data_IF_677682968486
#
_entry.id   IF_677682968486
#
_cell.length_a   1.000
_cell.length_b   1.000
_cell.length_c   1.000
_cell.angle_alpha   90.00
_cell.angle_beta   90.00
_cell.angle_gamma   90.00
#
_symmetry.space_group_name_H-M   'P 1'
#
loop_
_entity.id
_entity.type
_entity.pdbx_description
1 polymer ?
#
# COMPACT_ATOMS: atom_id res chain seq x y z
N UNK A 1 -63.15 11.32 33.72
CA UNK A 1 -62.64 10.38 32.71
C UNK A 1 -61.65 11.56 31.54
N UNK A 2 -60.42 11.64 31.86
CA UNK A 2 -59.66 12.46 30.22
C UNK A 2 -58.50 11.70 29.79
N UNK A 3 -59.12 11.55 28.33
CA UNK A 3 -57.87 10.46 27.28
C UNK A 3 -57.34 11.70 26.98
N UNK A 4 -56.08 11.41 27.18
CA UNK A 4 -54.78 12.12 26.61
C UNK A 4 -54.24 11.56 25.26
N UNK A 5 -54.68 11.70 24.21
CA UNK A 5 -54.17 11.69 22.91
C UNK A 5 -52.62 11.77 23.03
N UNK A 6 -51.38 10.87 23.15
CA UNK A 6 -50.23 11.31 22.79
C UNK A 6 -50.58 11.09 21.67
N UNK A 7 -49.93 12.56 20.80
CA UNK A 7 -49.49 12.72 18.95
C UNK A 7 -48.04 12.74 19.09
N UNK A 8 -47.51 11.36 18.39
CA UNK A 8 -46.26 11.35 18.06
C UNK A 8 -45.94 11.82 16.66
N UNK A 9 -45.42 12.92 16.69
CA UNK A 9 -44.55 13.25 15.34
C UNK A 9 -43.23 12.86 15.52
N UNK A 10 -43.86 12.37 14.09
CA UNK A 10 -41.90 12.00 13.47
C UNK A 10 -41.57 13.14 12.77
N UNK A 11 -40.01 13.31 12.95
CA UNK A 11 -39.64 14.05 12.43
C UNK A 11 -38.62 13.30 11.41
N UNK A 12 -39.19 13.44 9.98
CA UNK A 12 -38.22 12.59 9.07
C UNK A 12 -36.91 13.63 9.02
N UNK A 13 -35.87 13.15 8.66
CA UNK A 13 -34.64 13.41 9.04
C UNK A 13 -34.30 13.58 7.20
N UNK A 14 -34.43 14.63 6.44
CA UNK A 14 -34.27 14.48 5.19
C UNK A 14 -32.35 14.36 5.10
N UNK A 15 -31.85 13.31 4.45
CA UNK A 15 -30.70 13.12 4.30
C UNK A 15 -30.89 13.64 2.88
N UNK A 16 -30.07 15.30 2.56
CA UNK A 16 -29.82 15.79 1.58
C UNK A 16 -28.40 14.98 0.80
N UNK A 17 -29.31 14.07 -0.32
CA UNK A 17 -27.83 13.35 -0.88
C UNK A 17 -27.11 14.86 -1.58
N UNK A 18 -25.80 15.05 -0.97
CA UNK A 18 -25.17 16.12 -2.34
C UNK A 18 -25.14 15.72 -3.56
N UNK A 19 -25.94 15.82 -4.87
CA UNK A 19 -25.51 15.46 -6.04
C UNK A 19 -24.62 16.07 -6.50
N UNK A 20 -23.84 15.04 -5.92
CA UNK A 20 -21.84 15.37 -6.79
C UNK A 20 -22.27 15.85 -8.31
N UNK A 21 -21.49 16.94 -8.94
CA UNK A 21 -21.66 16.92 -10.25
C UNK A 21 -20.76 16.00 -10.91
N UNK A 22 -21.09 16.00 -12.12
CA UNK A 22 -20.47 14.71 -12.69
C UNK A 22 -19.13 14.69 -13.23
N UNK A 23 -18.13 13.79 -12.40
CA UNK A 23 -16.98 14.18 -12.83
C UNK A 23 -16.73 13.94 -14.23
N UNK A 24 -15.67 14.78 -14.28
CA UNK A 24 -14.77 15.28 -15.80
C UNK A 24 -14.08 13.90 -15.67
N UNK A 25 -14.00 13.43 -16.56
CA UNK A 25 -12.55 12.35 -16.82
C UNK A 25 -11.37 13.26 -16.93
N UNK A 26 -10.23 12.61 -16.45
CA UNK A 26 -8.97 13.53 -16.53
C UNK A 26 -7.85 12.34 -17.15
N UNK A 27 -6.80 12.89 -17.71
CA UNK A 27 -5.54 12.06 -18.44
C UNK A 27 -5.01 11.46 -17.23
N UNK A 28 -4.95 10.56 -16.45
CA UNK A 28 -4.28 9.71 -15.18
C UNK A 28 -3.21 10.29 -15.03
N UNK A 29 -2.25 9.41 -15.87
CA UNK A 29 -0.77 9.82 -15.64
C UNK A 29 -0.32 11.40 -15.70
N UNK A 30 -1.07 12.30 -16.54
CA UNK A 30 -0.72 13.55 -16.03
C UNK A 30 -1.17 14.60 -14.67
N UNK A 31 -2.28 13.55 -14.94
CA UNK A 31 -2.80 14.24 -13.68
C UNK A 31 -2.37 14.24 -12.21
N UNK A 32 -1.75 12.63 -12.28
CA UNK A 32 -0.41 12.33 -11.11
C UNK A 32 0.77 12.98 -11.07
N UNK A 33 1.46 13.41 -12.32
CA UNK A 33 2.42 14.00 -11.90
C UNK A 33 2.34 15.43 -11.81
N UNK A 34 1.49 15.86 -12.36
CA UNK A 34 0.99 17.56 -12.16
C UNK A 34 0.33 17.76 -10.61
N UNK A 35 0.02 16.42 -9.88
CA UNK A 35 -0.63 16.94 -7.99
C UNK A 35 1.20 16.89 -7.39
N UNK A 36 2.51 16.33 -8.23
CA UNK A 36 3.45 16.93 -7.37
C UNK A 36 3.98 18.50 -7.80
N UNK A 37 3.55 19.14 -8.23
CA UNK A 37 4.15 20.72 -8.23
C UNK A 37 3.61 20.97 -7.27
N UNK A 38 2.72 20.55 -6.40
CA UNK A 38 1.90 21.08 -5.01
C UNK A 38 2.12 20.35 -3.94
N UNK A 39 2.10 18.92 -3.98
CA UNK A 39 2.26 18.10 -3.17
C UNK A 39 3.73 17.39 -3.12
N UNK A 40 4.30 17.11 -1.95
CA UNK A 40 5.83 16.20 -2.07
C UNK A 40 5.29 14.60 -2.24
N UNK A 41 4.09 14.39 -1.70
CA UNK A 41 3.40 13.04 -1.42
C UNK A 41 2.16 13.02 -2.52
N UNK A 42 1.67 12.23 -3.17
CA UNK A 42 1.09 11.35 -3.81
C UNK A 42 0.27 10.02 -3.36
N UNK A 43 -0.30 9.84 -2.99
CA UNK A 43 -1.06 8.26 -2.58
C UNK A 43 -2.54 7.54 -3.25
N UNK A 44 -1.71 6.35 -4.05
CA UNK A 44 -2.67 5.57 -4.73
C UNK A 44 -3.41 4.68 -3.91
N UNK A 45 -4.49 4.65 -3.52
CA UNK A 45 -4.79 3.54 -3.43
C UNK A 45 -5.32 2.20 -4.46
N UNK A 46 -5.49 1.48 -3.89
CA UNK A 46 -5.43 0.07 -4.79
C UNK A 46 -6.90 -0.61 -5.09
N UNK A 47 -8.06 0.11 -4.13
CA UNK A 47 -9.26 -0.11 -3.74
C UNK A 47 -9.30 -1.96 -3.69
N UNK A 48 -10.24 -2.82 -3.80
CA UNK A 48 -9.78 -4.19 -3.49
C UNK A 48 -8.13 -4.54 -4.04
N UNK A 49 -8.10 -5.23 -3.09
CA UNK A 49 -6.49 -6.34 -3.41
C UNK A 49 -6.33 -7.12 -4.62
N UNK A 50 -5.56 -7.16 -5.34
CA UNK A 50 -5.31 -7.71 -6.63
C UNK A 50 -6.51 -7.17 -7.67
N UNK A 51 -6.41 -5.72 -8.00
CA UNK A 51 -6.58 -4.95 -8.79
C UNK A 51 -5.58 -4.91 -9.88
N UNK A 52 -6.34 -5.78 -10.73
CA UNK A 52 -4.82 -6.07 -11.65
C UNK A 52 -5.46 -4.63 -13.34
N UNK A 53 -6.41 -4.07 -12.90
CA UNK A 53 -6.61 -2.44 -13.86
C UNK A 53 -5.94 -1.65 -13.15
N UNK A 54 -5.44 -1.56 -12.15
CA UNK A 54 -5.19 -0.53 -10.75
C UNK A 54 -3.89 -0.84 -11.16
N UNK A 55 -2.96 -1.94 -11.26
CA UNK A 55 -2.09 -2.58 -11.50
C UNK A 55 -1.30 -2.27 -13.04
N UNK A 56 -2.09 -2.37 -13.79
CA UNK A 56 -1.81 -1.81 -15.49
C UNK A 56 -1.31 -0.72 -15.43
N UNK A 57 -2.47 0.33 -14.96
CA UNK A 57 -2.53 1.80 -14.71
C UNK A 57 -1.14 2.32 -13.67
N UNK A 58 -0.53 1.83 -12.70
CA UNK A 58 0.43 1.95 -11.82
C UNK A 58 1.89 1.55 -12.65
N UNK A 59 1.27 0.84 -13.88
CA UNK A 59 2.87 0.19 -14.25
C UNK A 59 3.26 1.29 -16.04
N UNK A 60 1.84 1.69 -16.08
CA UNK A 60 1.82 2.42 -17.38
C UNK A 60 2.45 3.57 -16.49
N UNK A 61 1.96 4.25 -15.44
CA UNK A 61 2.76 5.74 -14.84
C UNK A 61 4.39 5.63 -14.54
N UNK A 62 4.40 4.33 -13.55
CA UNK A 62 5.86 4.52 -13.32
C UNK A 62 6.96 4.68 -14.42
N UNK A 63 6.14 3.98 -16.04
CA UNK A 63 7.05 3.79 -17.19
C UNK A 63 7.39 5.27 -18.05
N UNK A 64 6.25 5.82 -17.37
CA UNK A 64 6.05 7.17 -18.16
C UNK A 64 7.56 7.88 -18.13
N UNK A 65 8.31 8.17 -18.89
CA UNK A 65 9.82 8.56 -18.93
C UNK A 65 9.75 9.91 -17.60
N UNK A 66 8.45 10.92 -17.74
CA UNK A 66 8.28 12.21 -17.02
C UNK A 66 8.17 11.13 -15.69
N UNK A 67 8.22 10.36 -15.18
CA UNK A 67 7.76 9.94 -13.89
C UNK A 67 9.23 9.76 -12.47
N UNK A 68 10.64 9.38 -13.54
CA UNK A 68 11.93 9.31 -12.62
C UNK A 68 12.19 10.90 -12.58
N UNK A 69 12.02 11.61 -13.10
CA UNK A 69 12.25 13.23 -13.54
C UNK A 69 11.64 14.16 -12.07
N UNK A 70 10.74 13.80 -11.68
CA UNK A 70 9.67 13.99 -11.03
C UNK A 70 9.38 13.74 -9.54
N UNK A 71 9.48 12.00 -9.75
CA UNK A 71 9.33 11.12 -8.46
C UNK A 71 10.73 10.47 -7.72
N UNK A 72 11.24 10.40 -6.47
CA UNK A 72 12.47 9.40 -6.09
C UNK A 72 12.22 8.26 -5.62
N UNK A 73 11.23 7.54 -4.56
CA UNK A 73 10.85 7.20 -4.04
C UNK A 73 9.23 6.64 -3.99
N UNK A 74 9.11 5.43 -4.41
CA UNK A 74 7.70 4.41 -4.41
C UNK A 74 7.73 3.62 -2.87
N UNK A 75 6.70 4.46 -1.93
CA UNK A 75 6.39 3.27 -0.97
C UNK A 75 5.33 2.39 -1.02
N UNK A 76 5.76 1.05 -1.04
CA UNK A 76 4.16 0.17 -1.44
C UNK A 76 3.83 -0.49 0.05
N UNK A 77 2.47 -1.16 0.41
CA UNK A 77 1.86 -1.43 1.50
C UNK A 77 2.94 -3.18 1.44
N UNK A 78 2.34 -3.73 0.49
CA UNK A 78 3.29 -5.24 0.27
C UNK A 78 4.29 -5.38 0.07
N UNK A 79 5.13 -4.94 0.93
CA UNK A 79 6.68 -5.60 1.93
C UNK A 79 7.07 -4.83 3.24
N UNK A 80 7.45 -6.15 3.69
CA UNK A 80 7.92 -6.03 4.91
C UNK A 80 9.63 -5.50 4.95
N UNK A 81 9.19 -4.24 5.78
CA UNK A 81 10.54 -3.27 5.90
C UNK A 81 12.13 -4.18 6.46
N UNK A 82 11.76 -5.10 6.71
CA UNK A 82 13.01 -6.04 7.38
C UNK A 82 14.11 -6.47 6.06
N UNK A 83 13.22 -6.73 5.01
CA UNK A 83 13.73 -6.73 3.52
C UNK A 83 14.05 -5.53 2.75
N UNK A 84 14.46 -4.21 3.30
CA UNK A 84 14.75 -3.47 2.31
C UNK A 84 15.74 -3.53 1.86
N UNK A 85 17.44 -3.99 2.26
CA UNK A 85 18.37 -4.08 1.77
C UNK A 85 18.42 -5.11 0.51
N UNK A 86 17.42 -6.14 0.41
CA UNK A 86 17.15 -7.17 -0.78
C UNK A 86 16.23 -6.17 -1.78
N UNK A 87 15.61 -5.44 -1.44
CA UNK A 87 14.87 -4.44 -2.71
C UNK A 87 15.53 -3.80 -3.26
N UNK A 88 16.17 -2.98 -2.59
CA UNK A 88 17.52 -1.85 -2.77
C UNK A 88 18.42 -2.57 -3.47
N UNK A 89 18.77 -3.70 -3.09
CA UNK A 89 19.68 -4.53 -4.06
C UNK A 89 19.10 -5.31 -5.39
N UNK A 90 17.73 -5.64 -5.74
CA UNK A 90 17.17 -5.96 -6.42
C UNK A 90 16.86 -5.04 -7.70
N UNK A 91 16.13 -3.69 -6.87
CA UNK A 91 16.19 -3.18 -7.90
C UNK A 91 16.86 -1.74 -8.70
N UNK A 92 18.24 -1.68 -7.80
CA UNK A 92 19.44 -1.30 -8.39
C UNK A 92 20.26 -2.10 -9.53
N UNK A 93 19.66 -3.82 -10.02
CA UNK A 93 20.52 -4.44 -10.77
C UNK A 93 20.95 -5.37 -10.22
N UNK A 94 21.42 -5.99 -8.87
CA UNK A 94 21.99 -6.68 -8.22
C UNK A 94 21.24 -8.27 -8.57
N UNK A 95 22.11 -9.45 -8.69
CA UNK A 95 21.68 -10.23 -8.38
C UNK A 95 21.03 -10.95 -6.89
N UNK A 96 19.82 -10.82 -6.96
CA UNK A 96 18.88 -11.77 -5.69
C UNK A 96 17.99 -13.21 -6.41
N UNK A 97 18.56 -14.29 -5.31
CA UNK A 97 17.64 -15.44 -5.81
C UNK A 97 15.94 -15.22 -5.57
N UNK A 98 15.34 -15.59 -6.46
CA UNK A 98 13.98 -15.57 -6.46
C UNK A 98 13.20 -16.11 -5.37
N UNK A 99 13.63 -17.21 -4.51
CA UNK A 99 13.67 -17.36 -3.46
C UNK A 99 13.51 -16.19 -2.09
N UNK A 100 14.67 -15.37 -2.51
CA UNK A 100 15.11 -14.21 -1.57
C UNK A 100 14.00 -13.03 -1.72
N UNK A 101 14.10 -12.81 -2.80
CA UNK A 101 13.39 -11.54 -3.22
C UNK A 101 11.16 -12.02 -2.91
N UNK A 102 10.98 -13.16 -3.00
CA UNK A 102 10.11 -13.74 -2.00
C UNK A 102 9.21 -13.51 -0.83
N UNK A 103 10.51 -13.34 -0.31
CA UNK A 103 10.34 -12.95 1.31
C UNK A 103 9.63 -11.77 1.31
N UNK A 104 10.16 -10.90 0.62
CA UNK A 104 9.64 -9.41 0.54
C UNK A 104 8.39 -9.41 1.38
N UNK A 105 7.68 -10.05 0.33
CA UNK A 105 5.66 -9.49 0.36
C UNK A 105 5.48 -11.48 0.97
N UNK A 106 6.00 -11.97 1.40
CA UNK A 106 5.25 -13.67 1.20
C UNK A 106 4.98 -13.52 3.34
N UNK A 107 6.47 -12.67 3.89
CA UNK A 107 6.71 -12.25 5.19
C UNK A 107 5.89 -10.77 5.78
N UNK A 108 4.90 -10.47 4.75
CA UNK A 108 4.63 -9.49 5.16
C UNK A 108 2.84 -9.24 6.28
N UNK A 109 2.75 -8.28 6.87
CA UNK A 109 1.70 -8.27 8.28
C UNK A 109 0.35 -8.64 7.83
N UNK A 110 -0.22 -8.91 6.57
CA UNK A 110 -1.07 -9.09 6.39
C UNK A 110 -0.82 -11.11 5.95
N UNK A 111 -1.12 -11.52 6.41
CA UNK A 111 -0.99 -13.08 6.51
C UNK A 111 -2.16 -13.39 5.44
N UNK A 112 -1.44 -14.57 4.48
CA UNK A 112 -2.06 -15.63 3.88
C UNK A 112 -1.93 -15.43 2.06
N UNK A 113 -3.01 -15.28 1.55
CA UNK A 113 -2.43 -15.46 -0.28
C UNK A 113 -3.41 -14.16 -0.66
N UNK A 114 -3.10 -12.95 0.09
CA UNK A 114 -3.62 -11.44 -0.31
C UNK A 114 -2.18 -10.66 -1.44
N UNK A 115 -0.90 -11.26 -1.15
CA UNK A 115 0.14 -10.97 -1.84
C UNK A 115 1.14 -12.08 -2.60
N UNK A 116 -0.06 -13.52 -2.34
CA UNK A 116 0.38 -14.24 -3.29
C UNK A 116 -0.47 -14.31 -4.35
N UNK A 117 0.33 -13.28 -5.12
CA UNK A 117 -0.42 -13.31 -6.91
C UNK A 117 0.80 -12.01 -7.63
N UNK A 118 0.35 -12.44 -8.98
CA UNK A 118 1.62 -12.20 -10.00
C UNK A 118 1.96 -10.74 -10.20
N UNK A 119 0.77 -9.70 -9.44
CA UNK A 119 0.89 -8.08 -9.40
C UNK A 119 1.98 -7.82 -8.88
N UNK A 120 2.37 -8.03 -7.44
CA UNK A 120 3.23 -7.94 -6.47
C UNK A 120 4.57 -7.96 -7.23
N UNK A 121 4.61 -9.11 -7.48
CA UNK A 121 6.66 -8.78 -8.00
C UNK A 121 6.60 -8.15 -9.42
N UNK A 122 5.60 -8.36 -10.38
CA UNK A 122 5.74 -7.98 -11.69
C UNK A 122 5.90 -6.35 -11.03
N UNK A 123 5.45 -5.79 -9.90
CA UNK A 123 5.33 -4.69 -9.74
C UNK A 123 7.53 -4.22 -9.19
N UNK A 124 7.99 -5.19 -8.82
CA UNK A 124 9.10 -4.74 -8.18
C UNK A 124 10.11 -5.17 -9.20
N UNK A 125 9.99 -6.20 -10.69
CA UNK A 125 10.64 -6.34 -11.57
C UNK A 125 10.12 -5.36 -12.36
N UNK A 126 9.31 -4.36 -12.51
CA UNK A 126 8.93 -3.81 -13.31
C UNK A 126 9.71 -2.42 -13.10
N UNK A 127 9.68 -1.87 -11.30
CA UNK A 127 10.85 -1.24 -11.39
C UNK A 127 12.20 -1.11 -11.82
N UNK A 128 12.72 -2.64 -11.45
CA UNK A 128 14.25 -3.10 -11.94
C UNK A 128 14.44 -2.43 -13.16
N UNK A 129 13.23 -2.76 -14.35
CA UNK A 129 13.63 -2.27 -15.67
C UNK A 129 13.23 -1.65 -15.85
N UNK A 130 12.76 -0.38 -14.95
CA UNK A 130 12.82 1.26 -15.34
C UNK A 130 14.08 1.72 -14.97
N UNK A 131 14.77 0.93 -14.07
CA UNK A 131 15.97 1.81 -13.13
C UNK A 131 17.08 1.33 -13.95
N UNK A 132 16.98 -0.04 -15.05
CA UNK A 132 17.70 -0.42 -15.85
C UNK A 132 18.27 0.96 -16.98
N UNK A 133 17.08 1.88 -17.27
CA UNK A 133 17.55 2.59 -18.18
C UNK A 133 17.82 4.14 -17.76
N UNK A 134 17.93 4.34 -16.73
CA UNK A 134 18.18 5.44 -15.65
C UNK A 134 19.46 5.63 -15.51
N UNK A 135 19.94 7.06 -15.44
CA UNK A 135 21.27 7.04 -14.29
C UNK A 135 21.14 6.88 -13.12
N UNK A 136 22.27 6.31 -12.33
CA UNK A 136 22.24 5.73 -11.32
C UNK A 136 21.90 7.08 -10.24
N UNK A 137 21.52 8.36 -10.52
CA UNK A 137 21.27 9.65 -9.93
C UNK A 137 19.45 9.58 -9.78
N UNK A 138 18.61 8.85 -11.06
CA UNK A 138 17.27 8.99 -11.08
C UNK A 138 16.72 7.83 -10.76
N UNK A 139 17.19 6.30 -10.35
CA UNK A 139 16.71 5.40 -10.20
C UNK A 139 16.31 5.73 -9.17
N UNK A 140 14.54 4.62 -9.35
CA UNK A 140 13.47 5.13 -8.15
C UNK A 140 13.97 4.15 -6.84
N UNK A 141 13.51 4.47 -6.14
CA UNK A 141 13.80 3.97 -5.03
C UNK A 141 12.60 3.02 -4.67
N UNK A 142 12.09 1.88 -3.97
CA UNK A 142 10.98 1.06 -3.35
C UNK A 142 11.07 0.98 -2.16
N UNK A 143 10.66 1.63 -1.16
CA UNK A 143 10.33 1.63 -0.12
C UNK A 143 9.40 0.91 0.51
N UNK A 144 9.69 0.01 1.54
CA UNK A 144 8.65 -1.61 2.21
C UNK A 144 8.26 -0.56 2.63
N UNK A 145 6.78 -0.35 3.13
CA UNK A 145 6.04 0.29 3.56
C UNK A 145 5.49 -0.66 4.83
N UNK A 146 5.31 -2.07 5.29
CA UNK A 146 4.71 -2.69 6.28
C UNK A 146 6.04 -2.71 6.93
N UNK A 147 5.10 -2.98 8.28
CA UNK A 147 6.74 -3.02 9.76
C UNK A 147 7.70 -4.37 9.69
N UNK A 148 8.53 -4.19 10.23
CA UNK A 148 10.09 -5.04 9.97
C UNK A 148 9.22 -6.31 10.60
N UNK A 149 8.55 -7.35 10.75
CA UNK A 149 7.76 -8.64 11.50
C UNK A 149 9.34 -9.36 10.87
N UNK A 150 9.55 -10.03 12.00
CA UNK A 150 9.90 -11.39 12.02
C UNK A 150 9.02 -12.18 12.67
N UNK A 151 8.41 -12.84 11.64
CA UNK A 151 7.61 -14.28 11.86
C UNK A 151 8.23 -15.71 12.83
N UNK A 152 9.27 -15.75 12.96
CA UNK A 152 9.64 -16.01 13.83
C UNK A 152 9.89 -16.05 15.53
N UNK A 153 10.56 -14.74 15.41
CA UNK A 153 10.36 -14.24 17.32
C UNK A 153 8.94 -14.23 17.18
N UNK A 154 8.03 -13.60 16.59
CA UNK A 154 6.09 -13.81 16.88
C UNK A 154 5.70 -15.03 16.95
N UNK A 155 6.29 -15.93 16.37
CA UNK A 155 5.30 -16.89 16.45
C UNK A 155 6.25 -17.94 18.18
N UNK A 156 7.38 -17.64 18.82
CA UNK A 156 7.62 -17.74 20.09
C UNK A 156 7.01 -16.28 21.20
N UNK A 157 6.76 -15.51 20.59
CA UNK A 157 5.82 -14.59 21.51
C UNK A 157 4.87 -14.86 21.48
N UNK A 158 3.55 -15.09 20.71
CA UNK A 158 2.51 -15.58 20.83
C UNK A 158 1.76 -17.08 20.50
N UNK A 159 2.61 -17.74 20.38
CA UNK A 159 2.01 -18.76 20.18
C UNK A 159 1.16 -19.70 18.83
N UNK A 160 1.11 -20.53 18.38
CA UNK A 160 -0.09 -20.86 17.04
C UNK A 160 -1.54 -20.56 17.88
N UNK A 161 -1.82 -20.64 18.75
CA UNK A 161 -2.92 -20.78 19.46
C UNK A 161 -3.85 -19.83 20.01
N UNK A 162 -3.14 -18.96 20.13
CA UNK A 162 -3.54 -17.45 20.45
C UNK A 162 -3.71 -15.97 19.52
N UNK A 163 -4.52 -16.21 18.55
CA UNK A 163 -5.39 -15.01 18.19
C UNK A 163 -6.83 -15.30 18.30
N UNK A 164 -7.73 -14.47 18.72
CA UNK A 164 -7.84 -13.13 18.11
C UNK A 164 -8.00 -11.64 19.02
N UNK A 165 -7.03 -11.96 19.96
CA UNK A 165 -6.83 -10.45 20.47
C UNK A 165 -5.60 -10.78 21.58
N UNK A 166 -4.61 -10.43 21.36
CA UNK A 166 -3.34 -10.24 21.60
C UNK A 166 -3.34 -8.76 22.90
N UNK A 167 -3.48 -8.71 23.95
CA UNK A 167 -3.76 -7.45 24.26
C UNK A 167 -1.90 -6.58 24.84
N UNK A 168 -1.81 -5.51 24.59
CA UNK A 168 -0.64 -4.58 24.47
C UNK A 168 0.11 -5.04 26.10
N UNK A 169 1.36 -4.38 25.27
CA UNK A 169 2.49 -4.36 26.61
C UNK A 169 2.51 -3.52 28.04
N UNK A 170 1.52 -4.01 28.47
CA UNK A 170 2.00 -2.98 29.66
C UNK A 170 3.28 -3.24 30.66
N UNK A 171 3.74 -1.99 30.02
CA UNK A 171 4.67 -1.57 30.88
C UNK A 171 5.92 -2.24 31.98
N UNK A 172 6.65 -2.43 31.71
CA UNK A 172 8.13 -2.70 33.17
C UNK A 172 7.62 -2.02 34.28
N UNK A 173 7.34 -2.08 35.44
CA UNK A 173 7.22 -1.51 36.81
C UNK A 173 8.10 -2.56 37.57
N UNK A 174 9.36 -2.01 38.40
CA UNK A 174 10.23 -2.59 39.62
C UNK A 174 9.87 -4.09 39.76
N UNK A 175 10.49 -4.44 40.23
CA UNK A 175 11.18 -5.69 41.26
C UNK A 175 12.87 -5.78 41.19
#
# INVERSE_FOLDING_TARGET
>A
MLIITLLAVATAASTFAQQAASAVPLEPVTTILDAFRSHDIVVLGEGAHNNEQGHVFRMSLIRDARFANIVNDIVVECGNARYQDVIDRFTRGDRVADKVLREVWENAAVTGTVWDVPIYEEFFRGVRAVNASLPKERQLRVLLGDAPIDWMLRIWKCGWDALPSCPDRRVRSTG
#
